data_IF_117113769236
#
_entry.id   IF_117113769236
#
_cell.length_a   1.000
_cell.length_b   1.000
_cell.length_c   1.000
_cell.angle_alpha   90.00
_cell.angle_beta   90.00
_cell.angle_gamma   90.00
#
_symmetry.space_group_name_H-M   'P 1'
#
loop_
_entity.id
_entity.type
_entity.pdbx_description
1 polymer ?
#
# COMPACT_ATOMS: atom_id res chain seq x y z
N UNK A 1 5.27 1.58 32.72
CA UNK A 1 4.03 1.62 32.88
C UNK A 1 3.18 0.89 32.42
N UNK A 2 2.67 -0.05 33.29
CA UNK A 2 2.11 -1.12 33.28
C UNK A 2 1.01 -1.69 32.22
N UNK A 3 1.20 -2.79 31.36
CA UNK A 3 0.74 -3.61 30.66
C UNK A 3 -0.79 -3.36 30.67
N UNK A 4 -1.49 -2.10 29.87
CA UNK A 4 -2.73 -2.67 29.84
C UNK A 4 -2.95 -3.70 28.62
N UNK A 5 -3.00 -4.85 29.05
CA UNK A 5 -3.78 -6.26 28.07
C UNK A 5 -5.35 -5.90 28.67
N UNK A 6 -5.93 -5.85 27.26
CA UNK A 6 -7.51 -6.14 27.78
C UNK A 6 -7.84 -6.91 28.64
N UNK A 7 -8.97 -6.57 29.55
CA UNK A 7 -9.63 -7.01 30.36
C UNK A 7 -9.94 -8.70 29.80
N UNK A 8 -10.39 -9.87 30.34
CA UNK A 8 -10.21 -10.94 29.73
C UNK A 8 -12.03 -11.12 29.19
N UNK A 9 -12.74 -9.99 29.70
CA UNK A 9 -13.98 -9.59 29.26
C UNK A 9 -14.31 -9.16 28.40
N UNK A 10 -13.37 -7.38 28.09
CA UNK A 10 -13.58 -6.78 26.74
C UNK A 10 -12.86 -7.75 25.56
N UNK A 11 -12.10 -8.73 25.64
CA UNK A 11 -11.23 -9.61 24.60
C UNK A 11 -12.03 -10.35 24.30
N UNK A 12 -12.99 -10.89 25.16
CA UNK A 12 -14.89 -11.94 25.00
C UNK A 12 -15.58 -11.02 24.61
N UNK A 13 -16.01 -10.31 24.55
CA UNK A 13 -16.84 -8.83 23.73
C UNK A 13 -16.56 -8.74 22.59
N UNK A 14 -15.26 -8.47 22.18
CA UNK A 14 -14.70 -8.44 20.77
C UNK A 14 -14.62 -9.56 20.29
N UNK A 15 -14.41 -10.33 20.60
CA UNK A 15 -14.00 -11.69 19.98
C UNK A 15 -15.71 -12.42 19.28
N UNK A 16 -16.97 -12.14 20.58
CA UNK A 16 -18.17 -12.06 20.38
C UNK A 16 -18.38 -11.79 19.20
N UNK A 17 -18.04 -9.88 19.17
CA UNK A 17 -18.59 -9.09 18.23
C UNK A 17 -18.24 -9.30 17.08
N UNK A 18 -16.85 -9.64 16.95
CA UNK A 18 -16.06 -10.54 15.23
C UNK A 18 -16.80 -11.81 14.64
N UNK A 19 -17.01 -12.84 15.49
CA UNK A 19 -18.18 -13.96 15.20
C UNK A 19 -19.02 -13.78 14.78
N UNK A 20 -20.32 -12.80 15.21
CA UNK A 20 -21.49 -12.20 14.65
C UNK A 20 -21.09 -11.39 12.95
N UNK A 21 -19.76 -11.14 12.90
CA UNK A 21 -19.48 -10.68 11.58
C UNK A 21 -19.05 -11.86 10.89
N UNK A 22 -18.60 -12.93 11.24
CA UNK A 22 -17.97 -13.85 9.88
C UNK A 22 -18.93 -14.25 9.33
N UNK A 23 -18.22 -13.69 7.91
CA UNK A 23 -19.13 -14.39 6.40
C UNK A 23 -18.87 -15.71 6.46
N UNK A 24 -19.66 -16.62 7.21
CA UNK A 24 -19.41 -18.15 7.07
C UNK A 24 -18.99 -18.69 5.41
N UNK A 25 -19.60 -18.45 4.30
CA UNK A 25 -19.82 -18.51 3.18
C UNK A 25 -18.52 -18.08 2.55
N UNK A 26 -18.06 -16.48 3.15
CA UNK A 26 -16.77 -16.35 2.35
C UNK A 26 -15.68 -16.85 2.73
N UNK A 27 -15.22 -17.46 4.33
CA UNK A 27 -14.71 -17.85 4.79
C UNK A 27 -14.28 -19.33 4.16
N UNK A 28 -15.41 -20.30 3.71
CA UNK A 28 -15.52 -21.50 2.97
C UNK A 28 -15.11 -21.50 1.44
N UNK A 29 -14.95 -20.19 1.00
CA UNK A 29 -14.70 -19.60 -0.74
C UNK A 29 -12.96 -20.16 -0.45
N UNK A 30 -12.91 -18.73 0.09
CA UNK A 30 -11.06 -18.37 1.09
C UNK A 30 -10.70 -20.18 1.30
N UNK A 31 -11.30 -20.68 2.01
CA UNK A 31 -10.29 -22.17 2.72
C UNK A 31 -10.74 -23.03 1.36
N UNK A 32 -11.57 -23.02 0.27
CA UNK A 32 -11.48 -23.95 -0.89
C UNK A 32 -9.83 -23.20 -2.04
N UNK A 33 -10.10 -22.14 -2.02
CA UNK A 33 -9.43 -21.43 -2.53
C UNK A 33 -7.95 -21.89 -2.07
N UNK A 34 -7.33 -22.20 -0.34
CA UNK A 34 -6.48 -22.70 -0.40
C UNK A 34 -6.02 -23.89 -0.31
N UNK A 35 -7.09 -24.89 0.16
CA UNK A 35 -6.99 -26.38 -0.17
C UNK A 35 -6.61 -26.82 -1.59
N UNK A 36 -7.37 -26.14 -2.66
CA UNK A 36 -7.02 -26.22 -3.67
C UNK A 36 -5.44 -25.72 -4.68
N UNK A 37 -5.05 -24.79 -3.95
CA UNK A 37 -3.54 -24.63 -4.39
C UNK A 37 -3.02 -24.90 -3.70
N UNK A 38 -3.15 -25.86 -2.64
CA UNK A 38 -1.37 -26.61 -2.39
C UNK A 38 -2.38 -27.81 -1.89
N UNK A 39 -3.22 -28.24 -2.20
CA UNK A 39 -3.75 -29.78 -2.00
C UNK A 39 -3.73 -30.10 -0.53
N UNK A 40 -4.14 -29.45 -0.06
CA UNK A 40 -4.68 -29.70 1.52
C UNK A 40 -5.97 -30.16 1.76
N UNK A 41 -6.30 -30.55 2.63
CA UNK A 41 -8.04 -31.07 2.94
C UNK A 41 -8.83 -29.86 3.57
N UNK A 42 -9.52 -29.30 2.85
CA UNK A 42 -10.84 -28.09 3.15
C UNK A 42 -11.12 -28.62 4.91
N UNK A 43 -11.64 -29.64 5.26
CA UNK A 43 -12.01 -29.45 6.68
C UNK A 43 -10.85 -29.17 7.53
N UNK A 44 -9.18 -29.60 7.30
CA UNK A 44 -8.53 -28.63 8.30
C UNK A 44 -7.72 -27.30 7.51
N UNK A 45 -8.11 -27.19 6.62
CA UNK A 45 -7.52 -25.62 6.15
C UNK A 45 -9.07 -24.79 7.05
N UNK A 46 -10.10 -25.10 6.54
CA UNK A 46 -11.53 -24.46 7.62
C UNK A 46 -10.94 -24.39 9.08
N UNK A 47 -10.57 -25.50 9.93
CA UNK A 47 -10.23 -25.58 11.23
C UNK A 47 -9.11 -24.85 11.51
N UNK A 48 -8.14 -24.59 10.71
CA UNK A 48 -6.79 -23.90 10.71
C UNK A 48 -7.11 -22.30 10.81
N UNK A 49 -7.75 -22.29 9.79
CA UNK A 49 -7.97 -20.87 9.51
C UNK A 49 -9.02 -19.97 10.57
N UNK A 50 -9.95 -20.85 11.07
CA UNK A 50 -10.65 -20.15 12.41
C UNK A 50 -9.50 -20.26 13.65
N UNK A 51 -8.75 -21.02 13.61
CA UNK A 51 -7.91 -21.01 14.92
C UNK A 51 -6.70 -19.95 14.85
N UNK A 52 -6.06 -19.38 13.74
CA UNK A 52 -5.39 -18.79 13.15
C UNK A 52 -5.86 -17.26 13.35
N UNK A 53 -7.27 -17.00 13.18
CA UNK A 53 -7.74 -15.72 13.15
C UNK A 53 -8.31 -15.51 14.95
N UNK A 54 -8.90 -16.56 15.35
CA UNK A 54 -9.54 -16.13 16.57
C UNK A 54 -8.74 -16.49 17.24
N UNK A 55 -7.02 -17.19 17.61
CA UNK A 55 -6.09 -16.72 18.54
C UNK A 55 -4.77 -16.42 18.28
N UNK A 56 -4.31 -16.11 16.91
CA UNK A 56 -3.12 -16.08 16.96
C UNK A 56 -2.82 -14.75 15.98
N UNK A 57 -4.64 -13.76 15.66
CA UNK A 57 -4.57 -12.71 15.14
C UNK A 57 -3.77 -12.75 13.47
N UNK A 58 -4.23 -13.95 12.72
CA UNK A 58 -4.21 -13.37 11.70
C UNK A 58 -5.75 -13.61 10.96
N UNK A 59 -5.37 -12.03 9.87
CA UNK A 59 -6.54 -12.18 8.93
C UNK A 59 -7.04 -13.40 7.96
N UNK A 60 -8.34 -13.45 7.80
CA UNK A 60 -8.51 -14.54 6.29
C UNK A 60 -8.05 -14.40 5.35
N UNK A 61 -7.72 -13.06 4.84
CA UNK A 61 -6.45 -12.98 3.60
C UNK A 61 -5.54 -12.78 4.02
N UNK A 62 -4.69 -12.53 5.00
CA UNK A 62 -3.28 -12.78 5.37
C UNK A 62 -3.20 -14.35 5.02
N UNK A 63 -4.43 -15.15 5.37
CA UNK A 63 -3.82 -16.81 5.70
C UNK A 63 -3.72 -17.48 4.00
N UNK A 64 -4.62 -16.44 3.35
CA UNK A 64 -4.23 -16.79 1.54
C UNK A 64 -3.21 -16.11 0.78
N UNK A 65 -3.18 -14.81 1.22
CA UNK A 65 -2.10 -14.19 0.40
C UNK A 65 -0.83 -14.12 0.70
N UNK A 66 -0.03 -14.80 2.13
CA UNK A 66 0.98 -15.53 2.51
C UNK A 66 0.77 -17.09 2.55
N UNK A 67 0.46 -17.99 2.11
CA UNK A 67 0.43 -19.42 2.12
C UNK A 67 0.06 -20.24 3.24
N UNK A 68 -0.57 -19.45 4.69
CA UNK A 68 0.11 -19.76 5.62
C UNK A 68 -0.44 -21.75 5.88
N UNK A 69 -1.05 -21.96 5.10
CA UNK A 69 -2.13 -23.45 4.88
C UNK A 69 -0.63 -24.55 4.75
N UNK A 70 0.99 -24.13 4.25
CA UNK A 70 1.72 -24.40 3.94
C UNK A 70 2.79 -24.18 5.01
N UNK A 71 2.74 -23.61 5.97
CA UNK A 71 3.80 -23.16 7.24
C UNK A 71 3.88 -23.92 8.16
N UNK A 72 4.82 -24.09 8.31
CA UNK A 72 5.06 -24.37 10.09
C UNK A 72 4.82 -23.52 11.08
N UNK A 73 4.21 -23.56 12.48
CA UNK A 73 4.16 -22.53 13.61
C UNK A 73 5.26 -22.06 13.74
N UNK A 74 6.68 -22.23 13.34
CA UNK A 74 7.61 -21.59 13.69
C UNK A 74 8.14 -20.50 12.60
N UNK A 75 7.27 -20.92 11.20
CA UNK A 75 7.74 -19.91 10.35
C UNK A 75 6.49 -19.07 9.66
N UNK A 76 4.99 -19.27 10.40
CA UNK A 76 3.80 -18.82 10.75
C UNK A 76 4.44 -17.19 11.71
N UNK A 77 5.11 -17.76 12.44
CA UNK A 77 5.34 -17.00 13.60
C UNK A 77 6.32 -15.75 13.46
N UNK A 78 6.99 -15.60 12.06
CA UNK A 78 7.53 -14.51 11.60
C UNK A 78 7.22 -13.95 10.51
N UNK A 79 5.53 -13.83 9.96
CA UNK A 79 4.91 -13.00 9.50
C UNK A 79 4.21 -11.92 9.73
N UNK A 80 4.49 -10.98 9.68
CA UNK A 80 2.97 -9.41 9.98
C UNK A 80 1.37 -9.81 9.16
N UNK A 81 1.13 -9.54 9.96
CA UNK A 81 -0.77 -9.65 9.59
C UNK A 81 -1.55 -8.31 9.45
N UNK A 82 -2.69 -8.32 8.88
CA UNK A 82 -3.08 -7.05 8.96
C UNK A 82 -3.94 -6.49 10.43
N UNK A 83 -4.34 -7.66 11.40
CA UNK A 83 -4.52 -7.13 12.86
C UNK A 83 -3.42 -6.90 13.47
N UNK A 84 -2.01 -7.24 13.23
CA UNK A 84 -0.90 -6.81 14.48
C UNK A 84 -0.44 -5.58 14.06
N UNK A 85 -0.21 -5.29 12.31
CA UNK A 85 0.13 -4.39 11.81
C UNK A 85 -1.33 -2.96 12.21
N UNK A 86 -2.31 -3.14 12.46
CA UNK A 86 -3.23 -2.59 12.87
C UNK A 86 -3.13 -1.96 14.32
N UNK A 87 -2.46 -3.06 15.43
CA UNK A 87 -2.50 -2.85 16.58
C UNK A 87 -1.31 -1.92 16.67
N UNK A 88 -0.26 -1.91 16.04
CA UNK A 88 1.15 -1.07 15.64
C UNK A 88 0.26 0.53 15.69
N UNK A 89 -0.27 0.45 14.29
CA UNK A 89 -0.85 1.84 13.96
C UNK A 89 -2.19 2.28 15.14
N UNK A 90 -2.63 1.56 15.72
CA UNK A 90 -3.39 2.43 16.85
C UNK A 90 -3.04 2.83 18.33
N UNK A 91 -1.51 2.30 18.16
CA UNK A 91 -0.28 2.30 19.47
C UNK A 91 0.15 3.88 19.18
N UNK A 92 0.55 3.47 17.91
CA UNK A 92 2.03 4.24 17.54
C UNK A 92 1.33 5.70 16.63
N UNK A 93 0.28 5.61 16.34
CA UNK A 93 0.03 7.02 15.52
C UNK A 93 -1.19 7.67 16.43
N UNK A 94 -0.52 9.10 16.29
CA UNK A 94 -1.35 9.64 17.44
C UNK A 94 -2.91 9.68 16.78
N UNK A 95 -3.84 9.84 17.47
CA UNK A 95 -5.09 9.85 16.12
C UNK A 95 -5.96 11.51 16.06
N UNK A 96 -4.95 12.51 16.75
CA UNK A 96 -4.96 13.88 16.28
C UNK A 96 -4.35 14.13 14.82
N UNK A 97 -3.69 13.26 14.30
CA UNK A 97 -2.63 13.66 13.46
C UNK A 97 -3.02 12.64 11.70
N UNK A 98 -3.59 11.55 12.06
CA UNK A 98 -4.17 10.75 11.24
C UNK A 98 -4.52 11.45 9.99
N UNK A 99 -5.16 12.62 10.65
CA UNK A 99 -6.24 12.92 9.40
C UNK A 99 -5.24 13.89 8.24
N UNK A 100 -4.28 13.84 8.39
CA UNK A 100 -3.45 14.55 7.86
C UNK A 100 -2.81 13.55 6.87
N UNK A 101 -2.83 12.15 6.95
CA UNK A 101 -2.31 11.37 5.88
C UNK A 101 -3.95 10.38 5.22
N UNK A 102 -5.03 11.58 5.59
CA UNK A 102 -6.15 10.78 5.18
C UNK A 102 -6.55 11.61 4.14
N UNK A 103 -6.92 12.84 4.06
CA UNK A 103 -6.91 13.81 3.59
C UNK A 103 -5.38 14.58 2.54
N UNK A 104 -5.94 13.94 1.13
CA UNK A 104 -4.76 14.28 0.18
C UNK A 104 -4.16 15.69 -0.03
N UNK A 105 -5.48 16.89 -0.18
CA UNK A 105 -4.73 18.05 -0.05
C UNK A 105 -3.98 18.55 1.57
N UNK A 106 -4.45 18.02 2.40
CA UNK A 106 -3.70 18.16 3.51
C UNK A 106 -2.37 17.76 3.51
N UNK A 107 -2.45 16.36 2.75
CA UNK A 107 -1.21 15.83 3.11
C UNK A 107 -0.42 16.60 1.98
N UNK A 108 -0.85 17.10 1.04
CA UNK A 108 0.37 17.66 -0.04
C UNK A 108 0.94 19.03 0.66
N UNK A 109 -0.14 19.82 0.98
CA UNK A 109 -0.05 20.73 1.95
C UNK A 109 0.96 20.35 2.81
N UNK A 110 1.10 19.63 3.90
CA UNK A 110 2.45 19.01 5.09
C UNK A 110 3.82 18.74 3.89
N UNK A 111 3.44 18.08 3.18
CA UNK A 111 4.70 17.62 2.55
C UNK A 111 5.07 17.74 1.31
N UNK A 112 4.48 18.89 1.00
CA UNK A 112 5.05 19.97 -0.14
C UNK A 112 6.35 19.76 -0.68
N UNK A 113 7.60 20.25 0.05
CA UNK A 113 8.58 19.58 -0.01
C UNK A 113 9.15 18.46 -0.91
N UNK A 114 8.44 17.88 -0.47
CA UNK A 114 8.92 16.48 -1.20
C UNK A 114 8.10 15.48 -1.96
N UNK A 115 6.62 16.10 -2.47
CA UNK A 115 6.01 15.90 -3.84
C UNK A 115 6.56 15.82 -5.50
N UNK A 116 7.47 17.06 -5.37
CA UNK A 116 8.20 17.58 -6.97
C UNK A 116 7.26 17.42 -7.64
N UNK A 117 5.98 17.91 -7.90
CA UNK A 117 4.80 17.92 -9.00
C UNK A 117 4.05 18.99 -8.57
N UNK A 118 3.78 19.72 -9.63
CA UNK A 118 2.90 20.78 -9.37
C UNK A 118 1.58 20.64 -8.81
N UNK A 119 0.63 20.96 -8.24
CA UNK A 119 -1.01 20.77 -7.86
C UNK A 119 -1.23 21.80 -7.58
N UNK A 120 -3.28 21.47 -7.64
CA UNK A 120 -3.83 22.76 -7.14
C UNK A 120 -5.49 21.92 -6.95
N UNK A 121 -5.97 22.89 -5.88
CA UNK A 121 -7.70 22.29 -5.94
C UNK A 121 -8.44 23.29 -6.63
N UNK A 122 -9.47 22.23 -7.08
CA UNK A 122 -10.95 22.89 -8.02
C UNK A 122 -11.39 23.55 -7.10
N UNK A 123 -11.55 24.69 -6.91
CA UNK A 123 -12.74 26.26 -6.36
C UNK A 123 -14.10 25.75 -7.38
N UNK A 124 -14.63 26.57 -6.83
CA UNK A 124 -16.09 26.74 -7.49
C UNK A 124 -15.51 28.01 -8.76
N UNK A 125 -14.89 28.96 -8.74
CA UNK A 125 -14.76 30.11 -9.41
C UNK A 125 -13.22 29.84 -10.06
N UNK A 126 -12.65 29.06 -10.06
CA UNK A 126 -11.41 28.55 -10.25
C UNK A 126 -11.22 28.10 -12.27
N UNK A 127 -12.20 28.10 -12.95
CA UNK A 127 -11.84 27.41 -14.08
C UNK A 127 -10.74 27.60 -14.52
N UNK A 128 -10.34 28.62 -15.17
CA UNK A 128 -9.53 29.33 -16.09
C UNK A 128 -8.22 29.04 -15.77
N UNK A 129 -8.37 29.05 -14.26
CA UNK A 129 -6.55 28.41 -13.64
C UNK A 129 -6.73 26.96 -13.57
N UNK A 130 -7.65 25.98 -13.72
CA UNK A 130 -7.46 24.54 -13.60
C UNK A 130 -7.22 24.12 -15.07
N UNK A 131 -7.84 25.20 -16.19
CA UNK A 131 -7.36 25.24 -17.70
C UNK A 131 -6.29 25.53 -17.95
N UNK A 132 -5.13 26.99 -17.57
CA UNK A 132 -4.59 27.17 -17.91
C UNK A 132 -2.97 26.65 -17.24
N UNK A 133 -3.86 25.04 -16.21
CA UNK A 133 -2.94 24.39 -15.31
C UNK A 133 -2.77 23.26 -16.12
N UNK A 134 -3.92 22.60 -16.77
CA UNK A 134 -3.87 21.37 -17.32
C UNK A 134 -3.55 21.51 -19.11
N UNK A 135 -3.77 22.85 -19.74
CA UNK A 135 -3.16 22.67 -20.59
C UNK A 135 -1.40 23.01 -21.15
N UNK A 136 -0.96 23.36 -19.81
CA UNK A 136 0.27 23.62 -19.52
C UNK A 136 0.97 22.33 -19.55
N UNK A 137 0.58 21.40 -18.55
CA UNK A 137 1.06 20.09 -18.42
C UNK A 137 0.53 19.46 -19.58
N UNK A 138 -0.56 19.58 -20.25
CA UNK A 138 -0.85 18.37 -20.95
C UNK A 138 -1.88 17.04 -20.47
N UNK A 139 -1.51 16.81 -19.56
CA UNK A 139 -1.87 15.62 -18.83
C UNK A 139 -1.96 16.01 -17.61
N UNK A 140 -3.14 15.97 -16.78
CA UNK A 140 -3.47 15.73 -15.25
C UNK A 140 -3.43 14.72 -14.33
N UNK A 141 -3.55 14.55 -13.21
CA UNK A 141 -4.34 12.98 -12.80
C UNK A 141 -5.41 14.06 -11.38
N UNK A 142 -6.53 13.32 -11.25
CA UNK A 142 -7.45 14.21 -10.70
C UNK A 142 -7.93 13.15 -9.20
N UNK A 143 -7.75 13.66 -8.40
CA UNK A 143 -8.40 12.68 -7.09
C UNK A 143 -9.51 13.47 -6.16
N UNK A 144 -10.25 12.77 -5.20
CA UNK A 144 -10.54 12.94 -4.71
C UNK A 144 -9.65 12.50 -3.41
N UNK A 145 -9.81 13.78 -2.09
CA UNK A 145 -9.17 14.24 -0.95
C UNK A 145 -9.43 12.91 -0.42
N UNK A 146 -10.53 12.51 0.05
CA UNK A 146 -10.50 11.40 1.09
C UNK A 146 -11.16 10.40 0.10
N UNK A 147 -10.29 9.08 0.11
CA UNK A 147 -10.42 7.83 -0.53
C UNK A 147 -9.72 6.60 -0.10
N UNK A 148 -9.73 5.51 -0.46
CA UNK A 148 -9.04 4.28 -0.41
C UNK A 148 -8.80 3.66 -1.50
N UNK A 149 -7.59 2.82 -1.87
CA UNK A 149 -7.39 1.68 -3.05
C UNK A 149 -7.96 2.46 -4.26
N UNK A 150 -7.37 4.15 -4.96
CA UNK A 150 -7.21 4.40 -5.70
C UNK A 150 -8.74 4.63 -6.55
N UNK A 151 -9.89 3.98 -5.90
CA UNK A 151 -11.11 4.33 -6.73
C UNK A 151 -11.96 5.64 -6.82
N UNK A 152 -11.17 6.75 -6.47
CA UNK A 152 -11.14 8.02 -7.20
C UNK A 152 -9.71 8.81 -7.59
N UNK A 153 -9.27 8.23 -8.76
CA UNK A 153 -8.24 8.96 -9.35
C UNK A 153 -8.38 8.28 -10.69
N UNK A 154 -8.09 9.81 -11.31
CA UNK A 154 -8.33 9.89 -12.91
C UNK A 154 -7.45 10.45 -13.76
N UNK A 155 -7.25 9.95 -14.85
CA UNK A 155 -6.23 10.46 -15.45
C UNK A 155 -7.17 11.28 -16.89
N UNK A 156 -6.85 12.37 -17.38
CA UNK A 156 -7.23 13.67 -17.89
C UNK A 156 -6.51 13.96 -19.21
N UNK A 157 -6.58 13.62 -20.39
CA UNK A 157 -5.27 14.72 -21.13
C UNK A 157 -6.14 16.19 -22.04
N UNK A 158 -5.66 16.82 -21.48
CA UNK A 158 -6.58 18.28 -21.77
C UNK A 158 -6.47 18.82 -23.06
N UNK A 159 -5.81 17.86 -24.30
CA UNK A 159 -6.38 18.09 -25.56
C UNK A 159 -7.42 17.23 -25.78
N UNK A 160 -8.29 16.74 -24.63
CA UNK A 160 -9.56 15.99 -25.20
C UNK A 160 -10.85 16.70 -24.19
N UNK A 161 -10.54 18.01 -23.66
CA UNK A 161 -11.11 18.40 -23.19
C UNK A 161 -11.70 19.67 -23.78
N UNK A 162 -13.08 19.63 -23.99
CA UNK A 162 -13.91 20.79 -25.48
C UNK A 162 -14.43 21.71 -25.25
N UNK A 163 -14.95 21.70 -23.59
CA UNK A 163 -15.28 22.69 -22.78
C UNK A 163 -14.92 22.41 -21.20
N UNK A 164 -14.09 23.23 -21.00
CA UNK A 164 -13.74 23.39 -19.44
C UNK A 164 -14.65 24.03 -18.71
N UNK A 165 -15.70 25.11 -18.49
CA UNK A 165 -16.57 25.04 -17.87
C UNK A 165 -17.38 24.03 -17.62
N UNK A 166 -17.74 22.79 -18.48
CA UNK A 166 -17.90 21.56 -18.32
C UNK A 166 -17.77 20.82 -17.61
N UNK A 167 -16.20 20.53 -17.85
CA UNK A 167 -14.98 20.07 -16.83
C UNK A 167 -15.08 20.02 -15.57
N UNK A 168 -14.82 21.50 -15.42
CA UNK A 168 -14.42 22.37 -14.23
C UNK A 168 -15.70 21.98 -13.11
N UNK A 169 -17.16 21.99 -13.61
CA UNK A 169 -17.94 22.05 -13.06
C UNK A 169 -18.29 20.30 -12.61
N UNK A 170 -18.14 19.60 -13.30
CA UNK A 170 -18.07 18.08 -13.50
C UNK A 170 -17.05 17.15 -12.74
N UNK A 171 -15.53 18.11 -12.22
CA UNK A 171 -14.80 17.47 -11.33
C UNK A 171 -15.66 17.81 -9.84
N UNK A 172 -15.95 19.22 -9.44
CA UNK A 172 -16.44 19.66 -8.23
C UNK A 172 -18.15 18.67 -8.11
N UNK A 173 -18.69 18.30 -8.88
CA UNK A 173 -19.51 17.58 -8.97
C UNK A 173 -19.18 16.13 -8.20
N UNK A 174 -18.39 15.38 -9.07
CA UNK A 174 -18.01 14.08 -8.89
C UNK A 174 -16.72 14.41 -7.54
N UNK A 175 -16.46 15.35 -6.51
CA UNK A 175 -15.55 15.26 -5.35
C UNK A 175 -13.88 15.67 -6.24
N UNK A 176 -13.84 15.07 -7.15
CA UNK A 176 -12.33 15.37 -7.89
C UNK A 176 -11.87 16.90 -7.65
N UNK A 177 -11.69 16.90 -6.58
CA UNK A 177 -11.16 18.74 -6.15
C UNK A 177 -9.71 18.77 -6.31
N UNK A 178 -8.37 17.88 -5.61
CA UNK A 178 -7.16 17.71 -5.95
C UNK A 178 -6.69 17.34 -7.19
N UNK A 179 -6.01 17.96 -8.28
CA UNK A 179 -5.76 18.05 -9.31
C UNK A 179 -3.97 17.99 -9.04
N UNK A 180 -3.32 17.25 -10.05
CA UNK A 180 -2.05 17.26 -9.61
C UNK A 180 -1.39 16.90 -11.45
N UNK A 181 0.02 17.05 -11.48
CA UNK A 181 0.88 16.86 -12.64
C UNK A 181 1.32 15.43 -12.41
N UNK A 182 1.33 14.79 -13.55
CA UNK A 182 1.93 12.91 -13.42
C UNK A 182 3.55 13.24 -13.46
N UNK A 183 3.62 11.99 -12.65
CA UNK A 183 4.96 12.05 -11.78
C UNK A 183 5.57 11.58 -12.79
N UNK A 184 6.68 12.02 -13.23
CA UNK A 184 7.94 11.69 -13.47
C UNK A 184 8.96 10.21 -13.15
N UNK A 185 8.39 9.10 -13.53
CA UNK A 185 9.30 8.37 -12.83
C UNK A 185 10.72 7.69 -13.59
N UNK A 186 11.83 7.26 -12.93
CA UNK A 186 13.08 7.02 -13.20
C UNK A 186 12.73 5.56 -14.45
N UNK A 187 13.57 6.02 -15.60
CA UNK A 187 14.01 5.06 -16.41
C UNK A 187 13.49 3.21 -16.47
N UNK A 188 14.12 2.86 -15.54
CA UNK A 188 14.32 1.40 -14.96
C UNK A 188 12.49 1.20 -14.45
N UNK A 189 11.88 2.05 -13.96
CA UNK A 189 10.55 2.26 -13.71
C UNK A 189 9.64 2.09 -14.95
N UNK A 190 10.23 2.80 -15.71
CA UNK A 190 8.97 3.33 -16.71
C UNK A 190 9.32 2.15 -17.94
N UNK A 191 10.72 1.47 -17.45
CA UNK A 191 11.12 0.57 -18.58
C UNK A 191 10.02 -1.15 -18.25
N UNK A 192 9.84 -0.94 -17.27
CA UNK A 192 8.40 -2.43 -16.41
C UNK A 192 7.49 -1.58 -17.44
N UNK A 193 6.68 -0.45 -16.78
CA UNK A 193 5.52 -0.31 -17.53
C UNK A 193 5.36 1.89 -17.31
N UNK A 194 5.59 1.99 -18.41
CA UNK A 194 5.70 3.74 -18.72
C UNK A 194 4.44 3.83 -18.31
N UNK A 195 3.07 3.82 -18.79
CA UNK A 195 1.51 3.87 -18.66
C UNK A 195 1.03 4.17 -17.24
N UNK A 196 1.72 3.61 -16.41
CA UNK A 196 1.49 3.93 -15.32
C UNK A 196 2.83 4.23 -13.70
N UNK A 197 2.35 5.26 -12.66
CA UNK A 197 3.03 5.89 -12.46
C UNK A 197 3.34 4.62 -11.36
N UNK A 198 4.78 3.58 -11.18
CA UNK A 198 4.98 2.28 -10.41
C UNK A 198 5.55 3.02 -8.99
N UNK A 199 5.13 2.57 -8.12
CA UNK A 199 5.04 2.96 -6.54
C UNK A 199 5.78 1.98 -6.03
N UNK A 200 6.41 2.12 -5.33
CA UNK A 200 7.38 1.25 -3.86
C UNK A 200 6.94 1.87 -3.01
N UNK A 201 6.02 0.57 -2.30
CA UNK A 201 5.56 0.54 -0.73
C UNK A 201 7.04 0.02 0.07
N UNK A 202 7.36 1.38 0.90
CA UNK A 202 8.01 1.49 1.97
C UNK A 202 7.56 1.70 3.17
N UNK A 203 7.44 0.58 4.46
CA UNK A 203 6.85 0.47 5.24
C UNK A 203 7.88 1.24 6.48
N UNK A 204 7.69 1.51 7.56
CA UNK A 204 8.63 2.05 8.29
C UNK A 204 8.41 2.66 9.36
N UNK A 205 8.83 2.62 10.61
CA UNK A 205 8.99 2.93 12.27
C UNK A 205 9.73 4.00 12.03
N UNK A 206 9.41 5.46 12.90
CA UNK A 206 10.33 6.33 13.30
C UNK A 206 9.93 6.34 14.94
N UNK A 207 11.01 5.79 15.30
CA UNK A 207 11.21 5.76 16.69
C UNK A 207 11.29 7.23 17.69
N UNK A 208 11.41 8.00 17.20
CA UNK A 208 11.56 9.50 17.65
C UNK A 208 12.75 10.22 17.62
N UNK A 209 14.14 9.32 16.87
CA UNK A 209 15.55 9.72 16.74
C UNK A 209 15.64 8.95 15.25
N UNK A 210 15.47 7.68 14.87
CA UNK A 210 15.77 6.97 13.55
C UNK A 210 14.57 6.58 12.80
N UNK A 211 14.41 6.46 11.65
CA UNK A 211 13.57 5.63 10.82
C UNK A 211 14.09 4.31 10.64
N UNK A 212 13.13 3.18 11.01
CA UNK A 212 13.37 1.53 10.67
C UNK A 212 12.69 1.85 9.69
N UNK A 213 13.04 1.26 8.42
CA UNK A 213 12.27 0.57 7.23
C UNK A 213 12.47 -0.77 7.96
N UNK A 214 10.66 -1.40 7.65
CA UNK A 214 10.69 -2.52 7.88
C UNK A 214 10.00 -3.60 7.18
N UNK A 215 9.75 -2.66 5.96
CA UNK A 215 9.37 -4.18 4.60
C UNK A 215 9.83 -2.99 3.05
N UNK A 216 9.71 -3.84 2.17
CA UNK A 216 9.70 -2.70 1.10
C UNK A 216 9.10 -3.65 0.02
N UNK A 217 8.06 -2.95 -1.22
CA UNK A 217 7.53 -3.76 -1.72
C UNK A 217 6.93 -2.72 -3.31
N UNK A 218 7.93 -3.39 -4.33
CA UNK A 218 7.47 -2.39 -5.57
C UNK A 218 6.04 -3.25 -6.04
N UNK A 219 5.31 -2.12 -6.33
CA UNK A 219 4.53 -2.16 -6.91
C UNK A 219 4.69 -1.89 -8.60
N UNK A 220 3.79 -2.86 -9.32
CA UNK A 220 3.96 -2.66 -11.31
C UNK A 220 2.20 -2.27 -11.58
N UNK A 221 2.12 -1.27 -12.38
CA UNK A 221 0.94 -0.68 -12.70
C UNK A 221 0.59 -1.80 -14.16
N UNK A 222 -0.70 -1.30 -15.02
CA UNK A 222 -0.77 -1.67 -16.47
C UNK A 222 -1.25 -0.88 -17.25
N UNK A 223 -0.58 0.19 -17.44
CA UNK A 223 -1.39 1.31 -18.55
C UNK A 223 -2.35 2.22 -17.67
N UNK A 224 -2.90 1.98 -16.74
CA UNK A 224 -3.90 1.91 -15.95
C UNK A 224 -2.94 3.59 -15.19
N UNK A 225 -4.20 4.68 -14.50
CA UNK A 225 -4.27 5.58 -13.93
C UNK A 225 -3.22 5.03 -12.16
N UNK A 226 -3.59 3.87 -11.93
CA UNK A 226 -2.76 3.93 -10.67
C UNK A 226 -2.32 2.26 -10.77
N UNK A 227 -1.33 1.93 -10.06
CA UNK A 227 -0.34 0.34 -9.80
C UNK A 227 -1.04 0.05 -8.95
N UNK A 228 -2.46 0.13 -8.42
CA UNK A 228 -3.49 -0.52 -7.42
C UNK A 228 -3.52 -1.54 -7.63
N UNK A 229 -4.06 -3.21 -7.13
CA UNK A 229 -4.85 -3.85 -7.87
C UNK A 229 -6.27 -3.74 -8.49
N UNK A 230 -6.87 -3.21 -7.99
CA UNK A 230 -8.03 -2.38 -9.00
C UNK A 230 -7.89 -2.29 -9.85
N UNK A 231 -7.04 -1.69 -10.75
CA UNK A 231 -6.66 -1.60 -11.91
C UNK A 231 -5.58 -2.95 -12.63
N UNK A 232 -5.50 -3.70 -11.61
CA UNK A 232 -5.03 -4.87 -12.64
C UNK A 232 -3.58 -4.63 -11.92
N UNK A 233 -2.88 -3.63 -10.85
CA UNK A 233 -1.75 -4.08 -10.68
C UNK A 233 -1.22 -4.90 -9.44
N UNK A 234 -0.23 -5.49 -9.11
CA UNK A 234 0.34 -6.45 -8.86
C UNK A 234 1.88 -5.77 -8.31
N UNK A 235 2.38 -7.05 -6.91
CA UNK A 235 3.32 -6.48 -6.85
C UNK A 235 5.13 -7.18 -5.90
N UNK A 236 6.07 -7.06 -5.93
CA UNK A 236 6.90 -8.50 -5.55
C UNK A 236 8.18 -7.26 -4.05
N UNK A 237 8.08 -7.90 -3.01
CA UNK A 237 8.69 -8.31 -2.01
C UNK A 237 10.06 -7.55 -2.58
N UNK A 238 10.72 -6.44 -1.94
CA UNK A 238 11.73 -6.44 -1.89
C UNK A 238 12.49 -6.73 -1.05
N UNK A 239 14.50 -6.93 -1.37
CA UNK A 239 15.49 -6.87 -0.10
C UNK A 239 15.71 -5.87 0.22
N UNK A 240 16.48 -5.74 1.32
CA UNK A 240 16.96 -4.65 1.73
C UNK A 240 17.48 -3.46 1.03
N UNK A 241 18.20 -4.00 0.14
CA UNK A 241 19.16 -3.09 -1.45
C UNK A 241 18.55 -2.94 -2.67
N UNK A 242 17.09 -3.13 -2.18
CA UNK A 242 15.92 -2.53 -3.25
C UNK A 242 15.98 -3.80 -4.41
N UNK A 243 16.33 -5.34 -4.55
CA UNK A 243 16.35 -6.04 -5.88
C UNK A 243 14.90 -6.69 -5.28
N UNK A 244 14.41 -7.16 -6.11
CA UNK A 244 12.92 -8.33 -6.18
C UNK A 244 13.52 -9.59 -5.62
N UNK A 245 12.24 -10.01 -4.59
CA UNK A 245 12.66 -11.26 -4.15
C UNK A 245 12.17 -12.73 -4.86
N UNK A 246 11.68 -12.04 -6.56
CA UNK A 246 10.94 -13.41 -6.96
C UNK A 246 10.06 -12.45 -8.24
N UNK A 247 9.22 -13.24 -8.90
CA UNK A 247 8.10 -12.97 -9.30
C UNK A 247 6.89 -12.02 -8.65
N UNK A 248 6.11 -11.43 -9.44
CA UNK A 248 4.99 -10.58 -8.94
C UNK A 248 4.15 -11.41 -8.03
N UNK A 249 3.27 -10.64 -7.69
CA UNK A 249 1.73 -11.71 -7.19
C UNK A 249 0.82 -10.72 -6.60
N UNK A 250 -0.29 -10.50 -7.01
CA UNK A 250 -1.62 -10.19 -6.08
C UNK A 250 -2.50 -10.97 -5.66
N UNK A 251 -3.23 -10.50 -4.72
CA UNK A 251 -4.47 -10.78 -3.65
C UNK A 251 -5.52 -12.16 -4.52
N UNK A 252 -5.06 -11.67 -5.60
CA UNK A 252 -6.22 -12.79 -6.08
C UNK A 252 -5.64 -14.39 -6.79
N UNK A 253 -4.48 -14.70 -6.15
CA UNK A 253 -3.22 -15.24 -6.55
C UNK A 253 -2.62 -15.53 -7.82
N UNK A 254 -2.42 -14.45 -8.83
CA UNK A 254 -2.09 -14.74 -9.63
C UNK A 254 -0.39 -14.22 -9.82
N UNK A 255 0.86 -15.26 -10.58
CA UNK A 255 1.65 -15.01 -10.77
C UNK A 255 1.96 -14.59 -11.47
N UNK A 256 3.18 -13.38 -11.47
CA UNK A 256 3.72 -12.36 -13.14
C UNK A 256 5.12 -13.06 -12.88
N UNK A 257 5.38 -14.40 -13.61
CA UNK A 257 7.06 -14.22 -14.24
C UNK A 257 7.72 -12.85 -14.73
N UNK A 258 7.11 -12.31 -15.98
CA UNK A 258 6.86 -11.42 -16.43
C UNK A 258 5.64 -10.37 -16.39
N UNK A 259 6.38 -8.79 -16.71
CA UNK A 259 4.79 -8.02 -16.63
C UNK A 259 4.31 -7.93 -18.10
N UNK A 260 2.90 -8.16 -17.84
CA UNK A 260 1.52 -9.14 -18.42
C UNK A 260 2.15 -8.02 -20.50
N UNK A 261 2.58 -6.36 -20.01
CA UNK A 261 2.28 -5.77 -21.16
C UNK A 261 3.67 -5.50 -21.75
N UNK A 262 4.38 -5.39 -20.81
CA UNK A 262 6.56 -5.00 -20.98
C UNK A 262 6.81 -6.23 -21.37
N UNK A 263 6.67 -7.49 -21.31
CA UNK A 263 6.87 -8.65 -20.40
C UNK A 263 8.59 -8.50 -20.31
N UNK A 264 8.91 -7.69 -19.23
CA UNK A 264 10.05 -7.28 -18.13
C UNK A 264 9.99 -8.44 -17.16
N UNK A 265 10.83 -8.86 -17.19
CA UNK A 265 11.25 -10.12 -16.25
C UNK A 265 11.53 -9.50 -14.50
N UNK A 266 10.27 -9.67 -13.73
CA UNK A 266 9.48 -9.13 -12.53
C UNK A 266 10.93 -9.22 -11.41
N UNK A 267 11.67 -10.82 -11.44
CA UNK A 267 12.60 -11.03 -10.24
C UNK A 267 14.35 -10.02 -10.78
N UNK A 268 13.83 -9.84 -11.76
CA UNK A 268 15.16 -8.85 -12.31
C UNK A 268 15.35 -7.30 -11.99
N UNK A 269 13.93 -7.02 -11.42
CA UNK A 269 14.00 -5.53 -11.05
C UNK A 269 15.02 -5.46 -10.10
N UNK A 270 15.36 -4.08 -10.20
CA UNK A 270 16.31 -3.50 -9.24
C UNK A 270 15.39 -2.01 -9.24
N UNK A 271 15.50 -1.84 -7.26
CA UNK A 271 15.01 -0.16 -7.23
C UNK A 271 16.12 0.64 -7.34
N UNK A 272 15.85 1.35 -8.43
CA UNK A 272 17.11 2.46 -8.40
C UNK A 272 17.63 3.76 -7.27
N UNK A 273 18.14 3.96 -6.70
CA UNK A 273 18.56 5.08 -5.84
C UNK A 273 18.26 4.70 -4.90
N UNK A 274 18.85 3.23 -4.21
CA UNK A 274 17.52 2.83 -3.04
C UNK A 274 18.24 3.68 -1.65
N UNK A 275 19.72 4.26 -1.64
CA UNK A 275 20.38 4.55 -0.37
C UNK A 275 19.52 6.27 -0.64
N UNK A 276 19.11 6.92 -1.46
CA UNK A 276 18.45 7.82 -1.80
C UNK A 276 17.33 7.62 -1.19
N UNK A 277 16.27 6.61 -1.68
CA UNK A 277 15.34 6.33 -1.06
C UNK A 277 15.21 5.99 0.32
N UNK A 278 16.56 5.67 1.29
CA UNK A 278 16.29 5.04 2.56
C UNK A 278 16.35 6.41 3.43
N UNK A 279 17.36 7.65 2.93
CA UNK A 279 17.49 9.16 3.34
C UNK A 279 16.22 9.80 3.34
N UNK A 280 15.48 9.90 2.08
CA UNK A 280 14.28 10.03 1.85
C UNK A 280 13.22 9.67 2.85
N UNK A 281 12.64 8.43 2.81
CA UNK A 281 12.17 7.75 3.81
C UNK A 281 12.47 8.61 5.45
N UNK A 282 13.65 8.61 5.47
CA UNK A 282 13.81 9.34 6.99
C UNK A 282 13.74 10.75 7.44
N UNK A 283 13.79 11.26 5.99
CA UNK A 283 13.51 12.85 6.05
C UNK A 283 11.74 12.82 6.18
N UNK A 284 11.31 12.29 5.61
CA UNK A 284 9.56 12.17 5.36
C UNK A 284 8.86 11.86 6.81
N UNK A 285 9.49 11.12 7.60
CA UNK A 285 8.98 10.39 8.83
C UNK A 285 9.32 11.28 9.61
N UNK A 286 10.24 12.08 9.54
CA UNK A 286 10.36 13.50 10.60
C UNK A 286 9.28 14.76 10.55
N UNK A 287 8.61 14.63 9.23
CA UNK A 287 7.62 15.75 9.33
C UNK A 287 6.36 15.91 10.00
N UNK A 288 5.87 14.93 10.41
CA UNK A 288 4.50 14.43 11.03
C UNK A 288 4.86 13.35 12.53
N UNK A 289 5.95 13.72 13.38
CA UNK A 289 6.70 12.37 13.94
C UNK A 289 5.54 11.80 14.60
N UNK A 290 4.71 12.69 15.18
CA UNK A 290 3.18 12.27 15.97
C UNK A 290 2.75 10.98 15.11
N UNK A 291 3.00 10.34 13.98
CA UNK A 291 2.61 9.14 13.17
C UNK A 291 4.12 8.40 13.00
N UNK A 292 4.09 7.58 13.84
CA UNK A 292 5.15 6.62 13.44
C UNK A 292 5.24 5.95 13.13
N UNK A 293 4.13 4.99 12.57
CA UNK A 293 4.61 3.97 11.87
C UNK A 293 3.49 4.30 10.52
N UNK A 294 4.35 4.06 9.33
CA UNK A 294 3.58 4.87 8.08
C UNK A 294 3.81 3.20 6.94
N UNK A 295 3.00 3.30 6.14
CA UNK A 295 3.51 2.63 4.40
C UNK A 295 3.60 3.70 3.28
N UNK A 296 4.94 4.18 3.46
CA UNK A 296 5.42 5.43 2.54
C UNK A 296 4.66 4.86 1.17
N UNK A 297 4.51 5.17 0.04
CA UNK A 297 4.25 5.71 -1.36
C UNK A 297 5.25 6.24 -1.63
N UNK A 298 6.55 5.46 -2.26
CA UNK A 298 7.34 6.53 -2.79
C UNK A 298 7.79 6.40 -4.68
N UNK A 299 8.26 7.56 -5.33
CA UNK A 299 8.03 7.02 -7.02
C UNK A 299 9.57 7.70 -6.66
N UNK A 300 10.82 6.52 -7.60
CA UNK A 300 12.05 7.07 -7.59
C UNK A 300 12.09 7.88 -8.79
N UNK A 301 11.65 9.52 -9.26
CA UNK A 301 12.26 9.91 -9.95
C UNK A 301 13.41 9.94 -10.85
N UNK A 302 13.76 11.02 -11.94
CA UNK A 302 15.05 11.34 -12.31
C UNK A 302 15.98 11.55 -11.50
N UNK A 303 15.51 12.51 -10.92
CA UNK A 303 16.72 13.43 -10.16
C UNK A 303 16.29 12.83 -8.77
N UNK A 304 15.94 11.57 -8.24
CA UNK A 304 15.54 11.20 -7.30
C UNK A 304 14.14 11.18 -6.75
N UNK A 305 13.99 9.67 -5.16
CA UNK A 305 12.52 10.15 -4.96
C UNK A 305 11.77 11.26 -4.84
N UNK A 306 10.55 11.20 -4.72
CA UNK A 306 8.87 12.24 -4.59
C UNK A 306 8.14 11.36 -3.54
N UNK A 307 7.82 11.73 -3.21
CA UNK A 307 6.55 11.36 -2.23
C UNK A 307 5.08 11.33 -2.84
N UNK A 308 3.74 10.17 -3.12
CA UNK A 308 3.12 9.72 -3.56
C UNK A 308 2.14 9.93 -2.80
N UNK A 309 2.22 8.86 -1.70
CA UNK A 309 0.95 8.91 -0.53
C UNK A 309 1.92 8.68 0.89
N UNK A 310 0.89 8.77 2.22
CA UNK A 310 1.71 8.10 3.36
C UNK A 310 0.17 7.84 4.10
N UNK A 311 0.37 6.22 4.07
CA UNK A 311 -0.57 5.36 4.84
C UNK A 311 -0.23 5.44 6.49
N UNK A 312 -1.09 5.78 7.44
CA UNK A 312 -0.73 5.74 8.57
C UNK A 312 -1.41 4.29 9.03
N UNK A 313 -2.48 3.70 8.67
CA UNK A 313 -2.63 2.13 8.40
C UNK A 313 -2.19 1.50 7.50
N UNK A 314 -0.51 1.32 7.69
CA UNK A 314 0.43 1.27 6.94
C UNK A 314 -0.07 -0.40 6.10
N UNK A 315 -0.81 -0.83 6.36
CA UNK A 315 -1.22 -2.61 5.73
C UNK A 315 0.22 -3.13 6.01
N UNK A 316 0.23 -4.36 5.50
CA UNK A 316 0.84 -5.49 5.41
C UNK A 316 1.36 -5.98 4.22
N UNK A 317 2.35 -6.20 3.68
CA UNK A 317 2.98 -6.49 2.49
C UNK A 317 4.06 -7.74 2.82
N UNK A 318 3.63 -8.92 2.52
CA UNK A 318 4.72 -10.02 2.79
C UNK A 318 4.93 -11.32 2.20
N UNK A 319 5.84 -12.06 1.69
CA UNK A 319 6.52 -12.93 1.28
C UNK A 319 5.27 -13.79 1.02
N UNK A 320 5.04 -14.25 -0.30
CA UNK A 320 3.81 -15.45 -0.59
C UNK A 320 4.98 -16.54 -1.18
N UNK A 321 5.12 -17.54 -0.05
CA UNK A 321 6.13 -19.13 -0.37
C UNK A 321 5.85 -19.56 -1.21
N UNK A 322 4.36 -19.88 -2.06
CA UNK A 322 4.41 -20.39 -3.31
C UNK A 322 5.08 -20.15 -4.14
N UNK A 323 4.89 -18.68 -4.40
CA UNK A 323 5.82 -18.00 -5.72
C UNK A 323 7.20 -17.77 -5.26
N UNK A 324 7.69 -17.16 -4.00
CA UNK A 324 9.18 -16.58 -4.00
C UNK A 324 10.35 -18.05 -3.26
N UNK A 325 9.38 -18.61 -2.46
CA UNK A 325 10.28 -19.93 -2.10
C UNK A 325 10.71 -19.77 -0.63
N UNK A 326 10.11 -18.15 -0.19
CA UNK A 326 10.38 -17.48 1.09
C UNK A 326 9.61 -17.92 1.78
N UNK A 327 9.99 -18.48 2.83
CA UNK A 327 8.98 -19.14 4.04
C UNK A 327 8.71 -18.06 5.25
N UNK A 328 9.65 -17.21 5.48
CA UNK A 328 9.71 -16.43 6.28
C UNK A 328 9.11 -14.74 6.21
N UNK A 329 8.63 -14.14 7.07
CA UNK A 329 8.04 -12.69 6.86
C UNK A 329 8.95 -12.40 7.68
N UNK A 330 8.28 -10.90 7.68
CA UNK A 330 9.12 -9.58 8.14
C UNK A 330 9.39 -9.11 9.95
N UNK A 331 8.35 -9.95 10.17
CA UNK A 331 7.76 -9.52 11.80
C UNK A 331 9.36 -9.68 12.74
N UNK A 332 10.05 -10.29 12.41
CA UNK A 332 11.23 -10.51 13.92
C UNK A 332 11.83 -8.72 13.65
N UNK A 333 12.03 -8.67 12.02
CA UNK A 333 11.98 -6.83 12.11
C UNK A 333 11.62 -5.82 12.51
N UNK A 334 10.04 -6.08 12.75
CA UNK A 334 9.28 -4.97 12.94
C UNK A 334 9.23 -5.19 14.55
N UNK A 335 9.58 -6.39 15.52
CA UNK A 335 10.02 -6.55 16.72
C UNK A 335 11.32 -5.82 17.18
N UNK A 336 12.50 -6.29 16.66
CA UNK A 336 13.78 -5.52 16.68
C UNK A 336 13.59 -4.04 16.49
N UNK A 337 12.56 -3.26 16.05
CA UNK A 337 12.45 -1.84 16.02
C UNK A 337 11.51 -1.59 16.65
N UNK A 338 10.38 -2.07 17.10
CA UNK A 338 9.42 -1.36 17.56
C UNK A 338 9.50 -1.83 19.29
N UNK A 339 10.17 -3.26 19.47
CA UNK A 339 10.24 -4.11 20.77
C UNK A 339 8.56 -4.61 21.03
N UNK A 340 8.10 -5.52 20.69
CA UNK A 340 6.65 -5.87 21.25
C UNK A 340 6.59 -7.54 20.87
#
# INVERSE_FOLDING_TARGET
MPSQGFSPVTRLRYLAGRARRIDVGSVIDRAKEASAQHGKALPLVVADMLYQAGVKNVGFQDYIDYDFAILTPAERATYMTHPVSNQISQKYDHPDYRGLFQDKVEFDRKFSDFLRRDWMVVEPDNADELRAFAERLGTIVTKEPVGQAGTGVHRYHAAEVEDWAEFHRGLLERGEILVEEVIRQHDDLAAVCPGTVNTTRVTAFFDGSTTHILAMAQKFGRGAVSDQMTFGGFYTMLDENGHALGAGYDSHGHVHELHPDSGARIADFQLPMIDEVTAFVDRVARVVPQVQYVGWDIVVGPDGPVLVEGNWGAGVYENKPSVTGIRTGHKPRYQAAIGF
#
